data_IF_718823250939
#
_entry.id   IF_718823250939
#
_cell.length_a   1.000
_cell.length_b   1.000
_cell.length_c   1.000
_cell.angle_alpha   90.00
_cell.angle_beta   90.00
_cell.angle_gamma   90.00
#
_symmetry.space_group_name_H-M   'P 1'
#
loop_
_entity.id
_entity.type
_entity.pdbx_description
1 polymer ?
#
# COMPACT_ATOMS: atom_id res chain seq x y z
N UNK A 1 -9.43 0.51 12.76
CA UNK A 1 -9.88 1.50 11.72
C UNK A 1 -10.58 0.82 10.92
N UNK A 2 -11.69 2.14 11.13
CA UNK A 2 -12.81 1.84 9.76
C UNK A 2 -12.91 2.59 9.11
N UNK A 3 -12.65 3.49 7.95
CA UNK A 3 -13.19 5.08 7.69
C UNK A 3 -14.48 5.19 7.44
N UNK A 4 -14.81 6.12 7.93
CA UNK A 4 -15.80 6.98 8.41
C UNK A 4 -16.46 8.03 7.27
N UNK A 5 -15.77 8.67 6.81
CA UNK A 5 -15.75 9.64 5.62
C UNK A 5 -14.33 9.67 4.98
N UNK A 6 -14.84 10.14 3.52
CA UNK A 6 -13.82 9.92 2.65
C UNK A 6 -13.96 11.72 2.17
N UNK A 7 -13.42 12.99 2.29
CA UNK A 7 -13.55 13.74 1.80
C UNK A 7 -12.22 14.84 0.76
N UNK A 8 -12.57 15.12 -0.30
CA UNK A 8 -11.88 15.45 -1.21
C UNK A 8 -12.20 17.23 -1.91
N UNK A 9 -11.16 17.60 -1.98
CA UNK A 9 -10.87 18.61 -2.29
C UNK A 9 -9.65 19.27 -3.21
N UNK A 10 -10.27 19.55 -4.46
CA UNK A 10 -9.38 19.96 -5.46
C UNK A 10 -7.68 19.53 -5.69
N UNK A 11 -8.17 17.56 -6.05
CA UNK A 11 -7.17 17.06 -5.96
C UNK A 11 -7.78 16.02 -7.49
N UNK A 12 -7.22 16.13 -8.86
CA UNK A 12 -7.09 15.63 -9.98
C UNK A 12 -8.50 15.87 -10.83
N UNK A 13 -9.68 15.21 -10.49
CA UNK A 13 -10.60 15.61 -11.49
C UNK A 13 -11.69 16.49 -10.62
N UNK A 14 -11.64 15.94 -8.95
CA UNK A 14 -12.17 16.93 -7.76
C UNK A 14 -11.93 18.32 -7.92
N UNK A 15 -12.83 19.18 -7.98
CA UNK A 15 -12.58 20.36 -8.55
C UNK A 15 -13.99 21.09 -7.72
N UNK A 16 -13.11 22.18 -6.36
CA UNK A 16 -14.02 22.64 -5.46
C UNK A 16 -13.38 24.17 -5.71
N UNK A 17 -14.83 25.27 -5.74
CA UNK A 17 -14.83 26.71 -5.89
C UNK A 17 -15.74 27.09 -4.89
N UNK A 18 -15.25 28.38 -4.52
CA UNK A 18 -16.48 29.03 -3.87
C UNK A 18 -17.76 29.36 -3.89
N UNK A 19 -18.18 29.01 -5.22
CA UNK A 19 -19.90 28.93 -5.45
C UNK A 19 -19.85 27.81 -4.90
N UNK A 20 -19.58 26.69 -4.86
CA UNK A 20 -19.81 25.46 -4.77
C UNK A 20 -19.71 25.31 -2.75
N UNK A 21 -20.82 23.84 -2.71
CA UNK A 21 -20.67 23.48 -1.62
C UNK A 21 -19.65 23.09 -1.33
N UNK A 22 -18.32 23.30 0.04
CA UNK A 22 -17.27 22.14 -0.08
C UNK A 22 -17.48 21.34 0.42
N UNK A 23 -18.58 20.43 1.17
CA UNK A 23 -18.95 19.20 1.01
C UNK A 23 -19.22 18.31 -0.22
N UNK A 24 -19.24 19.23 -1.35
CA UNK A 24 -19.10 18.30 -3.11
C UNK A 24 -19.09 16.78 -2.94
N UNK A 25 -17.79 16.49 -2.94
CA UNK A 25 -16.83 15.46 -3.01
C UNK A 25 -16.97 14.95 -1.47
N UNK A 26 -17.24 14.72 -0.62
CA UNK A 26 -17.90 14.26 0.82
C UNK A 26 -18.70 12.79 0.28
N UNK A 27 -17.92 11.21 1.16
CA UNK A 27 -18.75 10.55 0.46
C UNK A 27 -18.39 9.73 2.52
N UNK A 28 -19.91 9.48 3.02
CA UNK A 28 -20.08 9.15 4.51
C UNK A 28 -20.02 7.52 4.50
N UNK A 29 -19.61 7.10 5.77
CA UNK A 29 -19.22 5.56 6.17
C UNK A 29 -19.78 6.00 7.90
N UNK A 30 -20.52 5.52 7.51
CA UNK A 30 -21.30 6.42 9.08
C UNK A 30 -20.48 4.13 10.34
N UNK A 31 -20.79 3.87 8.95
CA UNK A 31 -20.81 2.77 10.45
C UNK A 31 -19.01 1.35 9.88
N UNK A 32 -18.60 2.13 8.26
CA UNK A 32 -17.15 1.77 7.76
C UNK A 32 -17.99 0.69 6.85
N UNK A 33 -18.69 0.92 6.41
CA UNK A 33 -19.24 0.55 5.36
C UNK A 33 -18.46 -0.48 4.18
N UNK A 34 -18.95 -0.96 3.13
CA UNK A 34 -18.13 -1.44 1.76
C UNK A 34 -18.52 -0.56 0.96
N UNK A 35 -17.87 0.27 0.22
CA UNK A 35 -18.01 0.96 -1.05
C UNK A 35 -18.00 0.53 -2.35
N UNK A 36 -18.74 0.68 -2.94
CA UNK A 36 -18.67 0.21 -4.59
C UNK A 36 -18.81 1.23 -5.11
N UNK A 37 -17.92 1.65 -6.16
CA UNK A 37 -18.10 3.07 -7.05
C UNK A 37 -18.63 2.32 -8.60
N UNK A 38 -19.41 3.13 -8.50
CA UNK A 38 -19.82 2.57 -10.34
C UNK A 38 -20.14 4.38 -11.35
N UNK A 39 -20.20 4.19 -12.78
CA UNK A 39 -20.35 5.42 -13.24
C UNK A 39 -19.59 5.41 -14.82
N UNK A 40 -19.38 6.67 -15.28
CA UNK A 40 -19.24 6.80 -16.99
C UNK A 40 -17.68 7.09 -17.14
N UNK A 41 -17.03 6.92 -18.38
CA UNK A 41 -16.20 7.21 -18.90
C UNK A 41 -15.81 8.72 -18.42
N UNK A 42 -14.13 8.94 -17.58
CA UNK A 42 -14.44 10.57 -16.81
C UNK A 42 -14.95 11.09 -15.66
N UNK A 43 -15.89 10.29 -15.06
CA UNK A 43 -16.55 10.39 -14.23
C UNK A 43 -15.43 10.79 -12.85
N UNK A 44 -14.22 10.49 -12.79
CA UNK A 44 -13.35 10.92 -11.50
C UNK A 44 -13.06 9.54 -11.07
N UNK A 45 -13.56 7.88 -11.31
CA UNK A 45 -13.48 6.84 -10.13
C UNK A 45 -11.88 6.92 -10.21
N UNK A 46 -11.20 6.56 -11.11
CA UNK A 46 -9.70 6.50 -11.31
C UNK A 46 -8.83 7.62 -10.31
N UNK A 47 -9.56 8.45 -10.56
CA UNK A 47 -9.11 9.75 -9.31
C UNK A 47 -9.53 9.73 -7.58
N UNK A 48 -10.64 8.81 -7.37
CA UNK A 48 -10.66 8.89 -6.29
C UNK A 48 -9.83 7.70 -5.94
N UNK A 49 -9.87 6.33 -6.95
CA UNK A 49 -8.73 5.34 -6.44
C UNK A 49 -7.68 6.33 -6.24
N UNK A 50 -6.69 6.86 -6.86
CA UNK A 50 -5.46 7.11 -6.96
C UNK A 50 -5.45 8.13 -5.31
N UNK A 51 -6.57 9.22 -5.49
CA UNK A 51 -6.98 9.65 -3.90
C UNK A 51 -6.55 9.04 -2.37
N UNK A 52 -7.07 7.67 -2.99
CA UNK A 52 -6.94 6.91 -1.60
C UNK A 52 -5.35 6.50 -1.36
N UNK A 53 -4.81 5.76 -2.45
CA UNK A 53 -3.88 5.22 -2.63
C UNK A 53 -2.38 6.46 -2.65
N UNK A 54 -2.87 7.59 -2.89
CA UNK A 54 -1.57 9.01 -2.37
C UNK A 54 -2.01 9.06 -1.23
N UNK A 55 -2.80 9.08 -0.37
CA UNK A 55 -3.17 9.27 1.21
C UNK A 55 -2.53 8.37 1.62
N UNK A 56 -2.53 6.85 1.73
CA UNK A 56 -1.77 6.15 2.41
C UNK A 56 -0.30 6.00 1.72
N UNK A 57 0.07 6.22 0.58
CA UNK A 57 1.37 6.20 0.80
C UNK A 57 2.37 7.68 1.29
N UNK A 58 1.72 8.60 1.46
CA UNK A 58 2.04 9.69 1.84
C UNK A 58 2.21 9.90 3.66
N UNK A 59 1.22 8.59 4.21
CA UNK A 59 1.42 8.74 5.27
C UNK A 59 2.60 7.78 6.14
N UNK A 60 2.73 6.93 4.83
CA UNK A 60 4.63 6.46 5.16
C UNK A 60 5.64 6.88 4.58
N UNK A 61 5.53 8.18 4.55
CA UNK A 61 6.85 9.10 4.31
C UNK A 61 7.09 9.17 2.67
N UNK A 62 6.74 8.60 2.20
CA UNK A 62 7.25 8.19 0.87
C UNK A 62 7.19 9.16 -0.47
N UNK A 63 7.49 10.78 0.32
CA UNK A 63 7.88 12.24 -0.86
C UNK A 63 7.31 12.31 -1.90
N UNK A 64 5.71 11.46 -1.77
CA UNK A 64 5.12 12.06 -3.12
C UNK A 64 4.44 13.47 -3.47
N UNK A 65 4.53 14.11 -4.09
CA UNK A 65 3.57 15.81 -4.31
C UNK A 65 2.55 15.44 -4.24
N UNK A 66 1.66 15.98 -3.93
CA UNK A 66 0.29 16.30 -4.04
C UNK A 66 -0.08 16.59 -5.64
N UNK A 67 -1.33 16.31 -6.05
CA UNK A 67 -1.89 16.21 -7.30
C UNK A 67 -3.22 17.48 -7.84
N UNK A 68 -2.70 18.57 -7.48
CA UNK A 68 -3.94 19.50 -7.61
C UNK A 68 -4.79 19.23 -8.57
N UNK A 69 -5.96 19.78 -8.95
CA UNK A 69 -6.56 20.03 -10.02
C UNK A 69 -6.11 20.35 -11.07
N UNK A 70 -6.43 20.44 -12.40
CA UNK A 70 -5.94 21.15 -12.99
C UNK A 70 -6.12 22.31 -13.36
N UNK A 71 -7.78 22.86 -13.29
CA UNK A 71 -8.50 24.16 -13.32
C UNK A 71 -8.07 24.70 -11.68
N UNK A 72 -7.70 24.49 -10.84
CA UNK A 72 -7.42 24.47 -9.37
C UNK A 72 -6.50 26.23 -9.64
N UNK A 73 -7.46 26.83 -8.98
CA UNK A 73 -6.89 28.60 -8.88
C UNK A 73 -6.60 29.05 -7.62
N UNK A 74 -5.63 29.54 -7.01
CA UNK A 74 -5.14 30.04 -5.57
C UNK A 74 -6.45 31.44 -5.81
N UNK A 75 -7.23 31.08 -4.02
CA UNK A 75 -7.82 32.21 -3.77
C UNK A 75 -9.41 31.91 -4.37
N UNK A 76 -10.08 30.97 -5.25
CA UNK A 76 -10.82 30.56 -5.31
C UNK A 76 -11.69 29.62 -4.16
N UNK A 77 -11.05 29.10 -2.93
CA UNK A 77 -11.48 28.03 -2.09
C UNK A 77 -10.79 28.50 -1.06
N UNK A 78 -11.77 28.78 -0.10
CA UNK A 78 -11.17 28.88 1.25
C UNK A 78 -10.14 27.96 2.16
N UNK A 79 -9.94 26.81 1.68
CA UNK A 79 -9.17 25.74 1.68
C UNK A 79 -7.80 25.65 0.84
N UNK A 80 -6.78 25.20 0.88
CA UNK A 80 -5.90 24.53 0.29
C UNK A 80 -6.33 23.11 -0.14
N UNK A 81 -5.96 22.51 -1.39
CA UNK A 81 -6.41 21.45 -1.81
C UNK A 81 -5.77 20.45 -1.24
N UNK A 82 -6.87 19.18 -0.85
CA UNK A 82 -6.53 18.36 0.49
C UNK A 82 -7.36 17.36 -0.34
N UNK A 83 -7.10 16.13 0.44
CA UNK A 83 -7.97 14.32 1.10
C UNK A 83 -7.62 14.72 2.26
N UNK A 84 -8.76 14.35 2.96
CA UNK A 84 -8.96 14.29 4.23
C UNK A 84 -9.77 12.62 5.01
N UNK A 85 -9.67 12.49 5.69
CA UNK A 85 -10.12 10.77 6.13
C UNK A 85 -10.60 10.68 7.63
N UNK A 86 -11.79 10.32 7.74
CA UNK A 86 -12.02 10.23 9.09
C UNK A 86 -12.24 8.72 9.24
N UNK A 87 -11.73 8.27 10.81
CA UNK A 87 -11.72 7.31 11.01
C UNK A 87 -12.72 7.14 12.05
N UNK A 88 -13.00 5.65 12.57
CA UNK A 88 -13.73 4.74 13.76
C UNK A 88 -13.65 5.59 15.08
N UNK A 89 -12.44 6.58 15.33
CA UNK A 89 -11.99 6.94 16.43
C UNK A 89 -12.28 8.81 16.55
N UNK A 90 -13.46 9.15 15.73
CA UNK A 90 -12.86 10.41 14.95
C UNK A 90 -11.85 11.43 14.70
N UNK A 91 -10.72 10.47 14.73
CA UNK A 91 -9.87 11.18 14.30
C UNK A 91 -9.90 11.57 12.74
N UNK A 92 -9.07 12.85 11.96
CA UNK A 92 -9.21 13.34 10.71
C UNK A 92 -7.84 13.40 10.59
N UNK A 93 -7.52 13.22 9.34
CA UNK A 93 -5.95 12.46 8.60
C UNK A 93 -6.48 13.23 7.48
N UNK A 94 -5.16 14.05 7.54
CA UNK A 94 -5.47 15.33 6.03
C UNK A 94 -3.73 15.09 5.07
N UNK A 95 -4.22 14.77 4.16
CA UNK A 95 -3.00 14.79 3.12
C UNK A 95 -2.91 16.24 2.02
N UNK A 96 -2.49 17.30 2.18
CA UNK A 96 -2.65 18.65 1.60
C UNK A 96 -1.34 18.90 0.88
N UNK A 97 -1.55 20.06 0.05
CA UNK A 97 -0.57 20.98 -0.72
C UNK A 97 -0.03 21.57 -0.17
N UNK A 98 -0.10 22.36 1.03
CA UNK A 98 0.50 23.52 2.12
C UNK A 98 1.92 22.72 2.27
N UNK A 99 2.64 21.85 1.93
CA UNK A 99 3.91 21.52 2.45
C UNK A 99 4.07 20.75 3.79
N UNK A 100 2.79 20.46 4.51
CA UNK A 100 2.59 19.35 5.56
C UNK A 100 2.10 18.11 4.36
N UNK A 101 3.30 17.63 4.18
CA UNK A 101 2.32 16.03 3.24
C UNK A 101 1.42 15.26 4.26
N UNK A 102 1.27 15.33 5.45
CA UNK A 102 0.45 14.75 6.39
C UNK A 102 0.12 15.34 7.68
N UNK A 103 -1.15 15.74 8.18
CA UNK A 103 -1.54 16.34 9.19
C UNK A 103 -2.43 15.37 10.15
N UNK A 104 -2.57 15.85 11.29
CA UNK A 104 -3.58 14.75 12.00
C UNK A 104 -4.04 16.50 12.69
N UNK A 105 -5.39 16.64 12.40
CA UNK A 105 -6.26 17.45 12.52
C UNK A 105 -6.93 17.76 13.91
N UNK A 106 -7.47 16.41 14.59
CA UNK A 106 -7.99 15.98 15.77
C UNK A 106 -7.83 14.42 15.97
N UNK A 107 -7.09 14.87 17.26
CA UNK A 107 -6.29 13.66 17.76
C UNK A 107 -7.04 13.57 19.07
N UNK A 108 -7.89 13.68 19.33
CA UNK A 108 -8.89 13.70 20.78
C UNK A 108 -8.41 12.40 21.56
N UNK A 109 -7.93 11.01 20.91
CA UNK A 109 -7.49 10.28 21.36
C UNK A 109 -6.05 10.08 22.10
N UNK A 110 -5.19 11.20 21.68
CA UNK A 110 -3.71 11.59 22.08
C UNK A 110 -3.23 10.00 21.46
N UNK A 111 -3.74 8.60 20.75
CA UNK A 111 -2.61 7.62 20.41
C UNK A 111 -1.82 7.77 19.02
N UNK A 112 -0.90 7.63 19.10
CA UNK A 112 0.70 7.49 18.25
C UNK A 112 -0.11 7.31 16.77
N UNK A 113 0.27 8.06 15.87
CA UNK A 113 0.13 7.59 14.36
C UNK A 113 0.26 6.65 13.49
N UNK A 114 0.42 5.61 14.33
CA UNK A 114 1.16 4.12 13.71
C UNK A 114 0.21 3.26 12.99
N UNK A 115 -1.25 3.71 12.88
CA UNK A 115 -1.97 2.90 12.19
C UNK A 115 -1.96 3.10 10.59
N UNK A 116 -1.80 4.74 10.50
CA UNK A 116 -2.21 4.84 8.90
C UNK A 116 -1.28 3.71 8.27
N UNK A 117 0.03 4.28 8.62
CA UNK A 117 1.37 3.21 8.18
C UNK A 117 1.18 1.93 8.43
N UNK A 118 1.09 1.30 9.41
CA UNK A 118 0.07 0.39 9.45
C UNK A 118 -0.56 -0.71 8.78
N UNK A 119 -1.72 0.16 8.33
CA UNK A 119 -2.60 -0.15 7.27
C UNK A 119 -1.63 0.08 5.53
N UNK A 120 -0.90 1.17 5.23
CA UNK A 120 -0.27 1.22 4.50
C UNK A 120 0.86 -0.06 4.31
N UNK A 121 1.18 -0.46 5.47
CA UNK A 121 2.43 -1.97 5.32
C UNK A 121 1.22 -2.85 4.65
N UNK A 122 -0.05 -3.15 4.60
CA UNK A 122 -0.94 -3.99 3.55
C UNK A 122 -1.22 -4.15 2.58
N UNK A 123 -0.65 -2.70 1.97
CA UNK A 123 -0.93 -2.23 0.98
C UNK A 123 -1.84 -2.78 -0.54
N UNK A 124 -3.24 -3.20 -0.33
CA UNK A 124 -4.26 -4.01 -0.87
C UNK A 124 -4.46 -3.48 -2.04
N UNK A 125 -4.16 -1.88 -2.82
CA UNK A 125 -4.55 -1.12 -4.04
C UNK A 125 -4.47 -1.94 -5.21
N UNK A 126 -4.87 -2.69 -5.62
CA UNK A 126 -4.83 -3.51 -7.02
C UNK A 126 -5.85 -2.73 -8.27
N UNK A 127 -4.80 -2.36 -9.21
CA UNK A 127 -5.75 -1.94 -10.21
C UNK A 127 -6.02 -2.88 -11.38
N UNK A 128 -7.04 -3.04 -12.12
CA UNK A 128 -7.24 -3.52 -13.34
C UNK A 128 -5.66 -4.14 -13.83
N UNK A 129 -5.00 -3.05 -14.43
CA UNK A 129 -3.65 -3.20 -15.32
C UNK A 129 -2.70 -4.46 -14.29
N UNK A 130 -2.83 -4.20 -12.94
CA UNK A 130 -2.26 -5.18 -12.03
C UNK A 130 -2.63 -6.73 -12.11
N UNK A 131 -4.22 -6.46 -12.11
CA UNK A 131 -4.85 -8.31 -12.77
C UNK A 131 -4.79 -8.53 -14.78
N UNK A 132 -4.28 -7.39 -15.13
CA UNK A 132 -4.27 -7.90 -16.59
C UNK A 132 -2.85 -8.85 -16.96
N UNK A 133 -1.83 -8.27 -15.96
CA UNK A 133 -0.54 -8.91 -15.69
C UNK A 133 -0.62 -10.49 -15.75
N UNK A 134 -1.54 -10.44 -14.98
CA UNK A 134 -2.36 -12.22 -14.60
C UNK A 134 -2.68 -13.26 -15.93
N UNK A 135 -3.28 -12.12 -16.63
CA UNK A 135 -3.82 -12.46 -18.36
C UNK A 135 -3.11 -12.47 -19.01
N UNK A 136 -2.40 -11.50 -19.13
CA UNK A 136 -1.33 -11.52 -20.52
C UNK A 136 0.27 -12.08 -20.11
N UNK A 137 0.13 -13.64 -20.42
CA UNK A 137 1.11 -14.46 -20.00
C UNK A 137 1.67 -14.96 -21.90
N UNK A 138 2.74 -15.49 -21.48
CA UNK A 138 3.03 -16.51 -22.53
C UNK A 138 2.71 -18.26 -22.88
N UNK A 139 2.13 -18.30 -23.80
CA UNK A 139 1.14 -19.90 -23.55
C UNK A 139 1.90 -21.12 -22.67
N UNK A 140 1.02 -21.01 -21.47
CA UNK A 140 1.38 -22.36 -20.75
C UNK A 140 2.55 -22.24 -19.43
N UNK A 141 2.29 -20.96 -19.35
CA UNK A 141 2.98 -20.50 -18.27
C UNK A 141 1.69 -20.12 -16.84
N UNK A 142 2.47 -21.15 -15.69
CA UNK A 142 1.51 -20.67 -14.48
C UNK A 142 1.86 -19.03 -13.73
N UNK A 143 0.83 -18.88 -13.58
CA UNK A 143 1.02 -17.31 -12.97
C UNK A 143 2.20 -17.23 -11.59
N UNK A 144 3.22 -16.30 -12.09
CA UNK A 144 4.13 -16.02 -10.95
C UNK A 144 3.41 -14.68 -10.16
N UNK A 145 2.81 -15.72 -9.10
CA UNK A 145 2.30 -14.81 -8.24
C UNK A 145 3.75 -14.14 -7.22
N UNK A 146 4.97 -14.39 -7.40
CA UNK A 146 5.44 -13.91 -6.30
C UNK A 146 6.25 -12.70 -7.32
N UNK A 147 6.36 -12.60 -8.47
CA UNK A 147 6.34 -11.67 -9.23
C UNK A 147 5.19 -10.38 -9.50
N UNK A 148 4.36 -10.59 -9.36
CA UNK A 148 3.15 -10.14 -9.15
C UNK A 148 3.10 -9.59 -8.06
N UNK A 149 3.44 -9.97 -6.89
CA UNK A 149 2.76 -9.37 -5.39
C UNK A 149 4.30 -8.82 -4.92
N UNK A 150 5.23 -9.72 -5.11
CA UNK A 150 7.07 -9.16 -4.35
C UNK A 150 7.65 -8.27 -5.40
N UNK A 151 7.71 -8.46 -6.58
CA UNK A 151 8.46 -8.21 -7.94
C UNK A 151 8.56 -6.56 -7.58
N UNK A 152 9.30 -6.40 -8.28
CA UNK A 152 10.13 -4.96 -8.91
C UNK A 152 8.99 -4.31 -9.12
N UNK A 153 8.30 -4.32 -9.85
CA UNK A 153 6.75 -3.65 -9.88
C UNK A 153 5.33 -4.42 -9.42
N UNK A 154 5.81 -5.11 -8.22
CA UNK A 154 4.82 -5.84 -7.65
C UNK A 154 3.87 -5.03 -7.29
N UNK A 155 2.70 -5.64 -6.16
CA UNK A 155 1.66 -5.07 -5.57
C UNK A 155 2.07 -4.45 -4.20
N UNK A 156 3.11 -4.96 -3.89
CA UNK A 156 3.58 -5.04 -2.47
C UNK A 156 5.26 -4.55 -2.64
N UNK A 157 5.16 -4.12 -3.48
CA UNK A 157 6.91 -3.36 -4.16
C UNK A 157 7.84 -2.18 -3.45
N UNK A 158 6.46 -1.45 -2.77
CA UNK A 158 6.81 0.09 -1.75
C UNK A 158 6.75 -0.50 -0.14
N UNK A 159 6.18 -2.02 -0.11
CA UNK A 159 6.26 -2.70 1.35
C UNK A 159 7.96 -2.53 1.95
N UNK A 160 7.70 -2.07 3.18
CA UNK A 160 9.27 -2.69 3.76
C UNK A 160 9.06 -3.65 4.00
N UNK A 161 10.39 -4.52 4.66
CA UNK A 161 10.38 -5.82 4.55
C UNK A 161 10.52 -5.52 6.12
N UNK A 162 9.64 -6.71 6.99
CA UNK A 162 8.70 -6.40 7.91
C UNK A 162 10.00 -6.74 9.73
N UNK A 163 11.17 -6.64 9.23
CA UNK A 163 11.96 -7.13 10.71
C UNK A 163 13.01 -6.81 9.94
N UNK A 164 13.76 -5.88 10.28
CA UNK A 164 15.31 -5.79 9.59
C UNK A 164 15.82 -5.43 11.40
N UNK A 165 17.07 -6.38 11.67
CA UNK A 165 17.74 -6.24 13.12
C UNK A 165 18.24 -5.18 12.93
N UNK A 166 18.31 -4.10 12.57
CA UNK A 166 19.32 -3.15 12.47
C UNK A 166 18.25 -1.79 11.70
N UNK A 167 17.96 -0.96 12.26
CA UNK A 167 16.92 0.21 11.46
C UNK A 167 17.91 0.27 9.85
N UNK A 168 18.82 0.74 9.95
CA UNK A 168 19.58 0.75 8.84
C UNK A 168 19.27 -0.23 7.48
N UNK A 169 18.67 -1.30 8.29
CA UNK A 169 18.53 -2.22 6.79
C UNK A 169 17.02 -2.19 6.45
N UNK A 170 16.16 -1.23 7.07
CA UNK A 170 15.56 -1.23 6.33
C UNK A 170 14.86 -0.99 4.66
N UNK A 171 14.28 -1.77 4.59
CA UNK A 171 14.64 -1.93 2.63
C UNK A 171 12.86 -2.28 2.29
N UNK A 172 12.64 -1.25 1.20
CA UNK A 172 11.20 -1.95 0.14
C UNK A 172 11.75 -3.36 -0.34
N UNK A 173 10.53 -3.80 -0.83
CA UNK A 173 10.93 -5.12 -1.89
C UNK A 173 11.30 -4.35 -2.96
N UNK A 174 10.77 -3.36 -3.17
CA UNK A 174 11.34 -3.31 -4.74
C UNK A 174 12.95 -2.83 -5.00
N UNK A 175 13.58 -2.22 -4.10
CA UNK A 175 14.93 -2.05 -4.02
C UNK A 175 15.90 -3.45 -3.12
N UNK A 176 15.07 -3.85 -2.69
CA UNK A 176 15.65 -5.57 -2.56
C UNK A 176 15.98 -6.20 -3.54
N UNK A 177 14.77 -6.27 -4.62
CA UNK A 177 15.15 -6.81 -6.15
C UNK A 177 16.35 -6.40 -6.75
N UNK A 178 16.51 -4.92 -6.49
CA UNK A 178 17.73 -4.16 -7.36
C UNK A 178 18.59 -4.30 -6.72
N UNK A 179 19.15 -4.81 -5.89
CA UNK A 179 19.70 -5.28 -4.65
C UNK A 179 20.33 -6.71 -5.30
N UNK A 180 19.25 -7.36 -5.04
CA UNK A 180 19.51 -8.76 -6.07
C UNK A 180 19.98 -9.25 -7.11
N UNK A 181 19.26 -8.49 -8.18
CA UNK A 181 19.63 -8.14 -9.93
C UNK A 181 20.67 -8.18 -9.79
N UNK A 182 21.61 -7.55 -9.07
CA UNK A 182 22.76 -7.29 -9.48
C UNK A 182 24.04 -8.26 -8.82
N UNK A 183 23.23 -9.62 -8.15
CA UNK A 183 23.95 -10.66 -7.93
C UNK A 183 24.67 -11.80 -8.84
N UNK A 184 25.97 -11.79 -8.93
CA UNK A 184 26.14 -13.14 -9.55
C UNK A 184 25.39 -14.27 -9.73
N UNK A 185 24.70 -14.84 -10.82
CA UNK A 185 23.80 -15.86 -11.02
C UNK A 185 24.29 -16.81 -10.39
N UNK A 186 25.64 -17.73 -10.99
CA UNK A 186 26.42 -18.81 -10.35
C UNK A 186 26.61 -18.98 -9.26
N UNK A 187 27.15 -17.65 -8.27
CA UNK A 187 26.78 -17.48 -6.54
C UNK A 187 25.64 -18.02 -6.32
N UNK A 188 24.46 -17.12 -6.59
CA UNK A 188 23.12 -17.51 -6.24
C UNK A 188 22.64 -18.84 -6.51
N UNK A 189 22.41 -19.54 -7.54
CA UNK A 189 22.83 -20.72 -8.03
C UNK A 189 23.56 -21.96 -6.91
N UNK A 190 24.62 -21.44 -6.61
CA UNK A 190 25.56 -22.36 -5.57
C UNK A 190 24.60 -22.03 -4.17
N UNK A 191 24.29 -20.89 -3.46
CA UNK A 191 23.59 -20.71 -2.64
C UNK A 191 22.61 -21.74 -2.53
N UNK A 192 21.10 -21.31 -3.64
CA UNK A 192 20.21 -21.75 -3.48
C UNK A 192 20.55 -23.34 -3.37
N UNK A 193 21.56 -23.93 -4.01
CA UNK A 193 21.74 -25.35 -4.06
C UNK A 193 22.33 -26.06 -2.63
N UNK A 194 22.99 -25.45 -2.00
CA UNK A 194 23.46 -25.25 -0.44
C UNK A 194 21.98 -25.18 0.67
N UNK A 195 21.39 -24.39 0.51
CA UNK A 195 20.22 -24.22 0.95
C UNK A 195 19.40 -25.08 0.82
N UNK A 196 19.22 -25.89 -0.29
CA UNK A 196 17.81 -26.95 -0.33
C UNK A 196 18.75 -28.09 -0.05
N UNK A 197 20.15 -28.32 -0.20
CA UNK A 197 20.70 -29.48 0.46
C UNK A 197 20.55 -29.47 2.19
N UNK A 198 20.54 -28.45 2.83
CA UNK A 198 20.19 -28.05 4.57
C UNK A 198 18.72 -27.91 4.79
N UNK A 199 18.21 -27.77 3.55
CA UNK A 199 17.12 -28.14 4.10
C UNK A 199 16.25 -29.41 3.93
N UNK A 200 17.27 -30.53 3.39
CA UNK A 200 17.16 -31.40 2.81
C UNK A 200 17.87 -32.51 4.29
N UNK A 201 18.70 -31.86 4.19
CA UNK A 201 18.88 -32.85 5.88
C UNK A 201 18.38 -32.47 7.25
N UNK A 202 18.20 -31.36 7.29
CA UNK A 202 17.19 -30.80 8.63
C UNK A 202 15.70 -32.02 8.24
N UNK A 203 15.07 -31.90 7.08
CA UNK A 203 13.16 -32.71 6.74
C UNK A 203 14.12 -33.87 7.64
N UNK A 204 15.45 -34.44 7.06
CA UNK A 204 16.05 -36.27 7.14
C UNK A 204 16.40 -36.25 8.78
N UNK A 205 16.56 -35.36 9.66
CA UNK A 205 17.32 -35.79 10.96
C UNK A 205 15.56 -35.40 11.91
N UNK A 206 14.75 -34.27 11.55
CA UNK A 206 13.50 -34.39 11.66
C UNK A 206 12.88 -35.61 11.92
N UNK A 207 12.28 -36.39 10.86
CA UNK A 207 11.60 -37.53 10.42
C UNK A 207 12.58 -38.35 11.32
N UNK A 208 14.00 -38.76 11.35
CA UNK A 208 14.97 -39.95 12.28
C UNK A 208 14.24 -38.82 13.82
N UNK A 209 14.01 -38.01 14.10
CA UNK A 209 13.77 -37.83 15.90
C UNK A 209 11.92 -38.30 15.83
N UNK A 210 11.53 -37.69 14.73
CA UNK A 210 9.84 -38.00 14.83
C UNK A 210 9.92 -39.59 15.20
N UNK A 211 10.58 -40.80 14.50
CA UNK A 211 10.86 -42.18 14.20
C UNK A 211 10.97 -42.96 15.91
N UNK A 212 12.13 -42.15 16.53
CA UNK A 212 12.50 -42.25 17.57
C UNK A 212 11.14 -42.19 18.61
N UNK A 213 10.53 -40.59 18.51
CA UNK A 213 9.18 -40.55 19.74
C UNK A 213 8.44 -41.42 19.41
N UNK A 214 8.39 -42.20 17.76
CA UNK A 214 6.96 -42.83 17.64
C UNK A 214 7.11 -44.56 18.20
N UNK A 215 8.65 -44.44 18.31
CA UNK A 215 9.02 -46.06 19.29
C UNK A 215 8.90 -46.29 20.21
N UNK A 216 9.16 -44.74 20.86
CA UNK A 216 9.11 -44.78 22.25
C UNK A 216 7.91 -45.19 22.91
N UNK A 217 6.41 -44.09 22.14
CA UNK A 217 5.58 -44.61 22.65
C UNK A 217 4.49 -46.01 22.49
N UNK A 218 5.11 -46.75 21.96
CA UNK A 218 4.29 -48.65 21.97
C UNK A 218 5.48 -49.06 23.05
#
# INVERSE_FOLDING_TARGET
MKIKRIHISNYRAFLVNNDQESSRYAIDLPNGENLLIYGENGSGKSSLFRALKDFFNVASNTGKPFQKNLFYEEGNTSDEPFIDIEIDDNSHHRFSSDGNQYLLINNESGVDTNYITQANITNGFISYRDLLKLHFRQDNQEPDLVSLFLGQDGLFSDMVVPAPAQPENKIAYKDLWIKCGGLNQEALTDYNTNVATLFGELETKANILLAFFKKSAA
#
